data_IF_738453352644
#
_entry.id   IF_738453352644
#
_cell.length_a   1.000
_cell.length_b   1.000
_cell.length_c   1.000
_cell.angle_alpha   90.00
_cell.angle_beta   90.00
_cell.angle_gamma   90.00
#
_symmetry.space_group_name_H-M   'P 1'
#
loop_
_entity.id
_entity.type
_entity.pdbx_description
1 polymer ?
#
# COMPACT_ATOMS: atom_id res chain seq x y z
N UNK A 1 -5.86 10.04 -28.32
CA UNK A 1 -4.74 9.42 -27.10
C UNK A 1 -3.94 10.42 -26.09
N UNK A 2 -3.55 10.59 -24.75
CA UNK A 2 -2.72 11.70 -24.58
C UNK A 2 -1.25 10.64 -23.98
N UNK A 3 -0.68 11.50 -24.22
CA UNK A 3 0.86 10.97 -24.26
C UNK A 3 1.02 10.04 -22.93
N UNK A 4 1.39 8.98 -22.95
CA UNK A 4 1.63 8.29 -21.56
C UNK A 4 3.44 8.37 -21.19
N UNK A 5 3.60 9.60 -19.78
CA UNK A 5 4.56 9.60 -19.44
C UNK A 5 4.63 9.95 -18.30
N UNK A 6 6.00 9.80 -17.38
CA UNK A 6 5.85 10.70 -15.95
C UNK A 6 6.39 11.71 -16.17
N UNK A 7 5.90 12.46 -15.31
CA UNK A 7 5.85 13.89 -15.27
C UNK A 7 7.31 14.34 -14.16
N UNK A 8 8.36 14.31 -14.56
CA UNK A 8 9.72 14.27 -14.19
C UNK A 8 9.55 15.95 -12.96
N UNK A 9 8.80 16.86 -13.78
CA UNK A 9 8.54 18.08 -13.10
C UNK A 9 7.82 18.23 -11.94
N UNK A 10 6.79 17.33 -11.95
CA UNK A 10 5.92 17.39 -11.18
C UNK A 10 6.55 16.96 -9.19
N UNK A 11 5.97 17.81 -8.59
CA UNK A 11 6.84 18.45 -7.07
C UNK A 11 5.82 17.39 -6.35
N UNK A 12 6.90 17.02 -5.41
CA UNK A 12 6.17 16.15 -4.36
C UNK A 12 6.10 16.92 -2.94
N UNK A 13 4.64 16.82 -2.51
CA UNK A 13 4.54 17.58 -1.38
C UNK A 13 4.70 16.56 -0.18
N UNK A 14 5.64 16.62 0.85
CA UNK A 14 6.26 16.22 1.53
C UNK A 14 5.68 16.39 3.30
N UNK A 15 4.93 15.07 3.98
CA UNK A 15 4.80 15.49 4.95
C UNK A 15 5.04 14.68 5.72
N UNK A 16 5.73 15.24 7.39
CA UNK A 16 6.54 14.56 7.96
C UNK A 16 5.23 14.34 9.04
N UNK A 17 4.91 12.72 9.42
CA UNK A 17 3.91 12.42 10.12
C UNK A 17 4.41 12.20 11.66
N UNK A 18 6.04 11.93 11.72
CA UNK A 18 6.21 11.79 13.26
C UNK A 18 8.35 12.32 13.37
N UNK A 19 9.02 11.94 14.07
CA UNK A 19 10.17 12.25 13.70
C UNK A 19 10.87 11.53 12.83
N UNK A 20 10.32 10.66 12.50
CA UNK A 20 11.00 9.20 11.62
C UNK A 20 10.19 8.71 10.32
N UNK A 21 9.26 9.08 10.40
CA UNK A 21 8.21 9.06 9.56
C UNK A 21 7.54 10.18 8.90
N UNK A 22 7.63 9.62 7.24
CA UNK A 22 7.24 10.73 6.11
C UNK A 22 6.38 9.89 5.03
N UNK A 23 5.48 11.21 4.49
CA UNK A 23 5.14 10.64 3.11
C UNK A 23 5.28 11.67 2.46
N UNK A 24 5.16 11.35 0.67
CA UNK A 24 5.76 12.07 -0.30
C UNK A 24 4.27 12.13 -0.92
N UNK A 25 3.37 13.04 -1.50
CA UNK A 25 2.58 12.88 -2.13
C UNK A 25 2.45 13.77 -3.73
N UNK A 26 2.86 13.18 -5.29
CA UNK A 26 2.75 13.49 -6.10
C UNK A 26 1.58 13.96 -6.82
N UNK A 27 1.01 14.79 -7.20
CA UNK A 27 -0.25 14.66 -7.53
C UNK A 27 -0.11 14.27 -9.63
N UNK A 28 -0.68 13.55 -10.66
CA UNK A 28 -0.38 14.11 -11.68
C UNK A 28 0.89 13.69 -12.25
N UNK A 29 1.50 12.86 -11.48
CA UNK A 29 3.05 12.09 -11.26
C UNK A 29 3.34 11.18 -12.82
N UNK A 30 2.04 10.26 -13.19
CA UNK A 30 1.54 9.55 -14.39
C UNK A 30 0.58 10.18 -15.55
N UNK A 31 0.71 11.19 -16.62
CA UNK A 31 0.03 11.55 -17.39
C UNK A 31 -0.12 10.00 -18.32
N UNK A 32 -1.51 10.30 -18.75
CA UNK A 32 -2.27 9.01 -19.14
C UNK A 32 -2.22 7.78 -18.91
N UNK A 33 -2.60 7.85 -17.39
CA UNK A 33 -2.59 7.38 -16.53
C UNK A 33 -3.99 6.28 -16.89
N UNK A 34 -5.27 6.79 -17.11
CA UNK A 34 -6.13 5.82 -17.34
C UNK A 34 -6.57 5.16 -19.10
N UNK A 35 -5.48 5.27 -19.85
CA UNK A 35 -4.97 4.50 -20.57
C UNK A 35 -4.19 3.27 -20.29
N UNK A 36 -3.06 3.53 -18.89
CA UNK A 36 -2.61 2.69 -18.62
C UNK A 36 -3.10 1.56 -17.47
N UNK A 37 -4.48 2.30 -16.89
CA UNK A 37 -5.40 1.52 -15.55
C UNK A 37 -6.25 0.14 -16.93
N UNK A 38 -6.59 0.73 -18.22
CA UNK A 38 -7.73 -0.14 -19.30
C UNK A 38 -6.49 -1.25 -19.48
N UNK A 39 -5.19 -0.53 -20.10
CA UNK A 39 -4.34 -1.88 -20.54
C UNK A 39 -4.40 -2.65 -19.87
N UNK A 40 -3.97 -2.19 -18.30
CA UNK A 40 -3.63 -3.18 -17.53
C UNK A 40 -5.02 -4.19 -16.73
N UNK A 41 -6.38 -3.65 -16.70
CA UNK A 41 -7.15 -3.82 -16.29
C UNK A 41 -7.42 -5.56 -17.62
N UNK A 42 -7.35 -5.04 -18.66
CA UNK A 42 -7.57 -6.31 -20.03
C UNK A 42 -6.31 -7.65 -19.23
N UNK A 43 -4.69 -6.94 -19.71
CA UNK A 43 -3.48 -7.27 -20.19
C UNK A 43 -2.67 -8.22 -18.87
N UNK A 44 -3.65 -8.25 -17.23
CA UNK A 44 -2.78 -8.39 -16.54
C UNK A 44 -3.71 -10.04 -16.05
N UNK A 45 -2.78 -10.91 -15.64
CA UNK A 45 -3.30 -12.31 -15.01
C UNK A 45 -4.09 -12.22 -13.23
N UNK A 46 -4.80 -11.28 -13.17
CA UNK A 46 -5.32 -10.83 -11.73
C UNK A 46 -5.47 -12.08 -10.88
N UNK A 47 -5.45 -12.26 -9.93
CA UNK A 47 -5.66 -13.46 -9.45
C UNK A 47 -6.05 -13.21 -7.73
N UNK A 48 -7.29 -13.84 -7.16
CA UNK A 48 -7.92 -13.95 -5.93
C UNK A 48 -7.01 -14.32 -5.36
N UNK A 49 -6.45 -13.60 -4.15
CA UNK A 49 -5.77 -13.85 -2.84
C UNK A 49 -7.19 -14.39 -1.88
N UNK A 50 -6.31 -15.59 -0.55
CA UNK A 50 -6.89 -16.11 0.06
C UNK A 50 -6.27 -15.93 1.14
N UNK A 51 -6.75 -15.14 2.60
CA UNK A 51 -5.84 -15.42 3.85
C UNK A 51 -7.02 -16.42 5.02
N UNK A 52 -6.16 -16.77 5.75
CA UNK A 52 -7.18 -17.69 7.07
C UNK A 52 -6.72 -16.79 7.88
N UNK A 53 -8.30 -16.61 8.38
CA UNK A 53 -8.97 -15.65 9.21
C UNK A 53 -9.96 -15.99 9.88
N UNK A 54 -10.43 -16.47 11.38
CA UNK A 54 -11.48 -16.84 11.98
C UNK A 54 -11.62 -18.44 11.56
N UNK A 55 -10.22 -19.10 11.59
CA UNK A 55 -10.30 -20.60 11.35
C UNK A 55 -10.91 -21.16 10.21
N UNK A 56 -10.57 -20.42 9.30
CA UNK A 56 -11.16 -21.01 7.75
C UNK A 56 -10.33 -19.58 6.94
N UNK A 57 -10.45 -20.06 5.28
CA UNK A 57 -9.96 -19.78 4.31
C UNK A 57 -10.97 -18.30 3.55
N UNK A 58 -10.62 -16.75 3.95
CA UNK A 58 -11.83 -15.94 3.25
C UNK A 58 -10.76 -15.30 1.61
N UNK A 59 -11.84 -15.31 0.89
CA UNK A 59 -11.26 -14.17 -0.56
C UNK A 59 -10.21 -12.90 -0.06
N UNK A 60 -9.84 -12.13 -0.48
CA UNK A 60 -9.06 -11.20 -0.25
C UNK A 60 -10.11 -10.28 -1.24
N UNK A 61 -10.87 -9.19 -0.56
CA UNK A 61 -11.32 -8.70 -1.12
C UNK A 61 -10.47 -7.22 -2.32
N UNK A 62 -9.97 -8.07 -3.15
CA UNK A 62 -9.33 -7.09 -4.21
C UNK A 62 -8.63 -8.73 -5.11
N UNK A 63 -8.34 -8.24 -6.27
CA UNK A 63 -7.22 -9.14 -6.95
C UNK A 63 -5.88 -8.36 -7.11
N UNK A 64 -4.95 -9.60 -7.46
CA UNK A 64 -3.36 -9.09 -6.74
C UNK A 64 -2.67 -10.12 -8.28
N UNK A 65 -1.46 -9.08 -8.75
CA UNK A 65 -0.62 -9.68 -9.21
C UNK A 65 0.88 -9.64 -9.15
N UNK A 66 2.00 -9.83 -8.89
CA UNK A 66 3.15 -9.64 -8.58
C UNK A 66 4.14 -10.24 -10.09
N UNK A 67 4.94 -8.90 -10.26
CA UNK A 67 5.99 -9.19 -11.32
C UNK A 67 7.61 -8.88 -10.83
N UNK A 68 8.75 -9.75 -10.83
CA UNK A 68 10.09 -9.27 -9.94
C UNK A 68 10.32 -8.26 -11.09
N UNK A 69 11.56 -8.02 -10.83
CA UNK A 69 12.36 -6.44 -11.72
C UNK A 69 13.00 -7.47 -12.33
N UNK A 70 13.03 -8.63 -12.54
CA UNK A 70 14.19 -8.88 -13.79
C UNK A 70 12.73 -10.01 -14.55
N UNK A 71 11.48 -9.61 -14.75
CA UNK A 71 10.53 -10.18 -15.88
C UNK A 71 10.29 -8.86 -16.56
N UNK A 72 9.65 -9.18 -17.57
CA UNK A 72 8.85 -7.77 -18.52
C UNK A 72 7.27 -7.38 -17.30
N UNK A 73 7.36 -6.63 -17.31
CA UNK A 73 6.38 -6.00 -16.68
C UNK A 73 5.33 -5.30 -17.36
N UNK A 74 4.11 -5.71 -17.14
CA UNK A 74 2.90 -5.74 -17.81
C UNK A 74 2.21 -4.50 -18.54
N UNK A 75 3.03 -3.28 -18.51
CA UNK A 75 3.20 -2.21 -19.44
C UNK A 75 4.23 -1.22 -19.44
N UNK A 76 5.29 -0.64 -20.15
CA UNK A 76 6.28 -0.30 -20.62
C UNK A 76 6.74 0.92 -19.53
N UNK A 77 5.42 1.44 -19.12
CA UNK A 77 5.81 2.66 -17.99
C UNK A 77 5.95 2.26 -16.88
N UNK A 78 5.25 1.24 -16.18
CA UNK A 78 5.94 0.57 -15.19
C UNK A 78 7.32 0.11 -14.66
N UNK A 79 8.15 -0.05 -15.80
CA UNK A 79 9.43 -0.24 -15.98
C UNK A 79 10.26 1.30 -16.00
N UNK A 80 9.70 2.21 -16.51
CA UNK A 80 10.12 3.28 -15.98
C UNK A 80 9.63 4.23 -14.85
N UNK A 81 8.43 3.85 -14.56
CA UNK A 81 8.50 4.03 -12.98
C UNK A 81 8.82 3.55 -12.22
N UNK A 82 9.57 2.28 -11.79
CA UNK A 82 10.35 1.62 -11.17
C UNK A 82 11.70 2.44 -11.18
N UNK A 83 12.38 2.60 -12.68
CA UNK A 83 13.69 3.16 -12.48
C UNK A 83 13.70 4.79 -12.11
N UNK A 84 12.47 5.60 -12.20
CA UNK A 84 12.57 6.62 -11.83
C UNK A 84 12.58 6.96 -10.35
N UNK A 85 11.51 5.86 -9.63
CA UNK A 85 11.93 5.83 -7.98
C UNK A 85 12.83 5.21 -7.61
N UNK A 86 13.42 4.64 -8.22
CA UNK A 86 15.05 3.86 -7.94
C UNK A 86 16.03 5.10 -7.71
N UNK A 87 16.06 5.78 -8.84
CA UNK A 87 16.68 6.95 -8.85
C UNK A 87 16.05 8.43 -7.65
N UNK A 88 15.33 8.25 -7.88
CA UNK A 88 14.68 9.57 -6.67
C UNK A 88 15.16 9.16 -5.45
N UNK A 89 14.51 8.30 -4.93
CA UNK A 89 14.70 7.33 -3.47
C UNK A 89 15.84 6.66 -3.60
N UNK A 90 16.93 6.70 -4.21
CA UNK A 90 18.02 5.95 -3.96
C UNK A 90 17.53 4.45 -3.47
N UNK A 91 17.10 3.78 -3.74
CA UNK A 91 16.97 2.38 -3.39
C UNK A 91 17.00 1.38 -4.59
N UNK A 92 16.74 -0.03 -3.78
CA UNK A 92 16.53 -1.21 -5.21
C UNK A 92 15.38 -1.87 -4.46
N UNK A 93 14.18 -1.21 -5.47
CA UNK A 93 12.95 -2.26 -5.51
C UNK A 93 13.29 -4.16 -6.02
N UNK A 94 12.19 -4.80 -5.63
CA UNK A 94 12.65 -6.39 -5.75
C UNK A 94 11.55 -6.28 -6.80
N UNK A 95 10.48 -5.81 -7.34
CA UNK A 95 9.86 -5.57 -8.03
C UNK A 95 8.56 -4.67 -8.22
N UNK A 96 7.54 -5.06 -8.39
CA UNK A 96 6.11 -4.33 -8.61
C UNK A 96 4.97 -5.35 -8.54
N UNK A 97 4.29 -5.26 -7.28
CA UNK A 97 2.83 -5.51 -6.89
C UNK A 97 2.14 -4.76 -7.73
N UNK A 98 0.59 -5.72 -7.87
CA UNK A 98 -0.78 -4.97 -8.61
C UNK A 98 -1.49 -5.51 -7.41
N UNK A 99 -2.59 -4.45 -6.73
CA UNK A 99 -3.43 -4.66 -6.45
C UNK A 99 -4.74 -4.18 -6.52
N UNK A 100 -5.57 -4.84 -7.64
CA UNK A 100 -6.55 -4.18 -8.12
C UNK A 100 -8.22 -4.36 -7.08
N UNK A 101 -8.94 -3.17 -6.80
CA UNK A 101 -10.11 -2.93 -6.33
C UNK A 101 -11.15 -2.54 -7.23
N UNK A 102 -11.94 -3.62 -7.42
CA UNK A 102 -12.85 -3.80 -8.95
C UNK A 102 -13.82 -2.79 -8.69
N UNK A 103 -14.08 -2.41 -7.11
CA UNK A 103 -15.47 -1.86 -7.33
C UNK A 103 -15.57 -1.07 -5.79
N UNK A 104 -16.32 -0.53 -5.03
CA UNK A 104 -16.51 0.07 -4.13
C UNK A 104 -16.46 -0.76 -2.97
N UNK A 105 -17.11 -2.08 -2.92
CA UNK A 105 -17.17 -3.44 -2.00
C UNK A 105 -15.24 -3.67 -1.73
N UNK A 106 -14.65 -3.72 -2.81
CA UNK A 106 -13.18 -4.11 -2.29
C UNK A 106 -12.30 -3.44 -1.63
N UNK A 107 -11.85 -4.16 -0.65
CA UNK A 107 -10.86 -2.95 0.26
C UNK A 107 -9.78 -3.59 1.09
N UNK A 108 -8.87 -3.10 1.41
CA UNK A 108 -7.94 -3.36 2.53
C UNK A 108 -7.75 -2.86 3.99
N UNK A 109 -7.82 -3.58 4.62
CA UNK A 109 -8.51 -2.40 6.28
C UNK A 109 -6.63 -2.22 6.56
N UNK A 110 -6.96 -1.63 8.14
CA UNK A 110 -5.59 -1.26 8.36
C UNK A 110 -4.42 -1.90 8.37
N UNK A 111 -3.57 -1.61 8.26
CA UNK A 111 -2.15 -3.31 8.23
C UNK A 111 -0.81 -2.23 7.75
N UNK A 112 -0.37 -3.29 7.90
CA UNK A 112 1.15 -2.62 7.32
C UNK A 112 1.58 -3.89 6.40
N UNK A 113 2.76 -3.45 5.51
CA UNK A 113 3.39 -4.41 4.73
C UNK A 113 4.40 -5.72 5.94
N UNK A 114 3.16 -6.54 5.96
CA UNK A 114 4.02 -7.67 6.71
C UNK A 114 4.85 -8.02 5.91
N UNK A 115 5.53 -8.29 4.67
CA UNK A 115 6.52 -8.61 3.92
C UNK A 115 7.69 -8.14 4.27
N UNK A 116 7.69 -7.00 4.79
CA UNK A 116 8.54 -6.01 5.26
C UNK A 116 9.01 -6.15 6.23
N UNK A 117 9.63 -7.46 6.62
CA UNK A 117 10.53 -7.47 8.08
C UNK A 117 11.20 -7.03 8.93
N UNK A 118 11.94 -5.80 8.16
CA UNK A 118 12.37 -4.73 8.54
C UNK A 118 11.87 -3.45 8.35
N UNK A 119 11.53 -2.74 9.23
CA UNK A 119 10.59 -1.65 9.54
C UNK A 119 11.03 -0.38 10.08
N UNK A 120 12.51 -0.09 10.49
CA UNK A 120 13.78 0.92 10.68
C UNK A 120 13.65 1.81 9.48
N UNK A 121 13.77 1.52 8.59
CA UNK A 121 13.90 2.34 7.49
C UNK A 121 12.95 1.45 5.95
N UNK A 122 12.23 2.20 5.90
CA UNK A 122 11.09 1.70 4.29
C UNK A 122 11.42 2.77 3.41
N UNK A 123 10.98 2.22 2.26
CA UNK A 123 10.29 3.34 1.10
C UNK A 123 9.41 2.25 0.60
N UNK A 124 8.08 2.47 0.40
CA UNK A 124 7.02 2.07 -0.61
C UNK A 124 6.01 3.09 -1.03
N UNK A 125 6.67 2.96 -2.75
CA UNK A 125 5.51 3.66 -3.94
C UNK A 125 4.41 3.03 -4.01
N UNK A 126 3.50 3.86 -4.38
CA UNK A 126 2.01 3.26 -4.21
C UNK A 126 1.73 4.46 -5.58
N UNK A 127 1.71 4.12 -7.09
CA UNK A 127 1.31 4.48 -7.73
C UNK A 127 -0.61 4.20 -7.91
N UNK A 128 -1.30 5.48 -8.15
CA UNK A 128 -2.95 4.94 -8.53
C UNK A 128 -3.30 5.15 -9.51
N UNK A 129 -4.22 4.35 -10.28
CA UNK A 129 -4.50 4.25 -11.40
C UNK A 129 -6.55 4.21 -11.48
N UNK A 130 -6.96 4.84 -12.30
CA UNK A 130 -8.35 4.42 -12.09
C UNK A 130 -9.24 5.48 -10.97
N UNK A 131 -10.15 5.18 -10.52
CA UNK A 131 -10.97 5.72 -9.62
C UNK A 131 -10.57 5.90 -8.33
N UNK A 132 -10.85 7.75 -8.16
CA UNK A 132 -9.83 8.33 -6.88
C UNK A 132 -11.32 7.47 -5.76
N UNK A 133 -10.66 7.54 -4.49
CA UNK A 133 -11.24 6.79 -3.63
C UNK A 133 -10.31 6.91 -2.35
N UNK A 134 -10.80 6.87 -1.01
CA UNK A 134 -10.17 6.90 0.10
C UNK A 134 -9.00 5.97 0.14
N UNK A 135 -7.77 6.75 0.75
CA UNK A 135 -6.45 6.06 0.85
C UNK A 135 -6.03 6.36 2.11
N UNK A 136 -5.88 5.88 3.35
CA UNK A 136 -5.77 6.08 4.97
C UNK A 136 -5.30 5.84 5.51
N UNK A 137 -3.82 6.83 6.04
CA UNK A 137 -2.99 7.09 7.49
C UNK A 137 -3.27 6.93 8.46
N UNK A 138 -3.01 6.37 9.51
CA UNK A 138 -3.33 6.41 10.84
C UNK A 138 -2.22 6.01 11.38
N UNK A 139 -1.80 6.75 13.00
CA UNK A 139 -0.38 6.11 13.82
C UNK A 139 -1.22 4.81 14.39
N UNK A 140 0.00 4.11 14.03
CA UNK A 140 -0.38 2.44 15.07
C UNK A 140 0.07 2.79 16.23
N UNK A 141 -1.47 2.83 16.99
CA UNK A 141 -1.83 2.63 18.67
C UNK A 141 -0.74 1.99 19.11
N UNK A 142 -0.15 2.27 20.18
CA UNK A 142 0.64 1.11 21.40
C UNK A 142 -0.68 0.33 21.64
N UNK A 143 -0.94 -0.96 21.63
CA UNK A 143 -2.03 -1.89 22.05
C UNK A 143 -1.68 -2.08 23.85
N UNK A 144 -0.10 -1.60 24.32
CA UNK A 144 -0.09 -1.62 25.43
C UNK A 144 -0.64 -0.40 26.52
N UNK A 145 -0.95 0.73 25.14
CA UNK A 145 -1.17 2.10 26.38
C UNK A 145 -2.92 2.14 26.10
N UNK A 146 -4.00 0.82 25.58
CA UNK A 146 -5.41 0.64 26.11
C UNK A 146 -5.15 0.89 27.71
N UNK A 147 -5.32 2.18 28.06
CA UNK A 147 -5.46 2.24 29.74
C UNK A 147 -6.43 1.60 29.93
N UNK A 148 -7.13 1.39 31.21
CA UNK A 148 -8.51 1.18 31.34
C UNK A 148 -9.38 2.20 32.10
N UNK A 149 -8.57 3.38 31.85
CA UNK A 149 -9.36 4.61 32.26
C UNK A 149 -9.70 5.46 30.93
N UNK A 150 -9.85 5.24 30.01
CA UNK A 150 -10.52 5.61 28.47
C UNK A 150 -9.90 6.63 27.99
N UNK A 151 -8.81 6.97 28.55
CA UNK A 151 -7.59 8.20 28.50
C UNK A 151 -7.28 8.13 26.84
N UNK A 152 -7.54 8.42 25.84
CA UNK A 152 -7.25 8.76 24.33
C UNK A 152 -5.58 8.29 24.50
N UNK A 153 -5.17 7.75 23.46
CA UNK A 153 -3.35 7.99 23.37
C UNK A 153 -3.13 8.85 23.30
N UNK A 154 -2.07 9.29 23.19
CA UNK A 154 -1.41 10.71 22.63
C UNK A 154 -1.26 10.91 21.20
N UNK A 155 -1.67 9.23 20.92
CA UNK A 155 -1.98 8.98 19.12
C UNK A 155 -3.14 9.11 18.53
N UNK A 156 -4.24 9.40 19.60
CA UNK A 156 -5.35 9.51 18.74
C UNK A 156 -5.78 10.34 17.90
N UNK A 157 -5.18 10.35 16.61
CA UNK A 157 -5.17 11.52 16.07
C UNK A 157 -6.33 10.88 14.87
N UNK A 158 -7.36 11.53 14.00
CA UNK A 158 -7.76 11.23 12.76
C UNK A 158 -6.92 10.18 11.65
N UNK A 159 -7.57 9.49 11.09
CA UNK A 159 -6.95 9.03 10.33
C UNK A 159 -6.89 10.52 9.11
N UNK A 160 -5.38 10.24 8.35
CA UNK A 160 -5.36 11.22 7.07
C UNK A 160 -5.74 10.36 5.94
N UNK A 161 -6.88 11.24 5.36
CA UNK A 161 -7.03 10.98 4.06
C UNK A 161 -6.29 11.38 2.91
N UNK A 162 -5.10 10.62 2.09
CA UNK A 162 -4.53 11.55 0.63
C UNK A 162 -5.16 11.49 -0.46
N UNK A 163 -6.58 10.79 -0.45
CA UNK A 163 -7.65 10.33 -1.39
C UNK A 163 -6.35 10.67 -2.71
N UNK A 164 -5.69 9.44 -3.62
CA UNK A 164 -5.24 10.02 -4.57
C UNK A 164 -6.11 9.17 -5.67
N UNK A 165 -6.10 10.50 -6.43
CA UNK A 165 -6.52 9.86 -8.12
C UNK A 165 -5.94 9.24 -9.17
N UNK A 166 -6.20 8.78 -10.08
CA UNK A 166 -5.42 8.54 -11.50
C UNK A 166 -4.34 9.19 -11.55
N UNK A 167 -2.67 8.15 -11.93
CA UNK A 167 -1.30 9.24 -12.30
C UNK A 167 -1.17 9.93 -10.86
N UNK A 168 -1.06 9.87 -9.62
CA UNK A 168 -1.00 9.79 -8.37
C UNK A 168 -0.38 9.74 -7.98
N UNK A 169 1.00 9.32 -7.54
CA UNK A 169 2.11 9.00 -6.06
C UNK A 169 2.08 9.10 -4.84
N UNK A 170 2.02 8.29 -3.96
CA UNK A 170 2.10 8.06 -3.04
C UNK A 170 3.64 7.37 -2.48
N UNK A 171 4.26 7.83 -1.59
CA UNK A 171 5.85 7.17 -1.54
C UNK A 171 5.54 7.70 0.38
N UNK A 172 5.44 6.12 0.77
CA UNK A 172 5.92 6.25 2.44
C UNK A 172 7.15 6.22 3.26
N UNK A 173 8.14 6.63 4.25
CA UNK A 173 9.40 6.52 4.34
C UNK A 173 9.75 6.29 5.41
N UNK A 174 10.90 6.26 6.13
CA UNK A 174 11.06 5.72 7.06
C UNK A 174 10.98 5.05 7.77
N UNK A 175 10.65 5.02 9.23
CA UNK A 175 9.55 4.37 10.05
C UNK A 175 7.96 4.32 9.87
N UNK A 176 7.70 4.35 8.84
CA UNK A 176 6.32 4.70 8.46
C UNK A 176 5.81 3.15 8.65
N UNK A 177 6.49 2.09 8.34
CA UNK A 177 5.79 0.91 8.53
C UNK A 177 5.94 0.03 9.79
N UNK A 178 6.94 1.36 10.54
CA UNK A 178 7.06 0.72 11.99
C UNK A 178 5.49 1.30 12.78
N UNK A 179 5.39 3.00 12.38
CA UNK A 179 5.00 3.60 13.44
C UNK A 179 3.35 4.08 12.78
N UNK A 180 3.01 3.67 11.60
CA UNK A 180 1.55 3.80 11.28
C UNK A 180 1.29 2.61 9.89
N UNK A 181 -0.33 3.19 10.00
CA UNK A 181 -0.84 1.87 9.40
C UNK A 181 -1.45 2.43 8.13
N UNK A 182 -1.66 1.63 7.33
CA UNK A 182 -2.73 2.29 5.58
C UNK A 182 -3.92 1.49 5.01
N UNK A 183 -4.76 1.78 5.25
CA UNK A 183 -5.77 1.42 4.19
C UNK A 183 -6.69 1.90 3.57
N UNK A 184 -7.18 1.05 2.53
CA UNK A 184 -7.93 1.06 1.18
C UNK A 184 -9.78 0.69 1.56
N UNK A 185 -10.47 1.99 2.37
CA UNK A 185 -11.63 1.58 2.88
C UNK A 185 -12.64 0.75 1.68
N UNK A 186 -13.91 0.20 2.11
CA UNK A 186 -14.62 0.29 1.24
C UNK A 186 -15.63 1.83 1.45
N UNK A 187 -16.27 2.31 -0.06
CA UNK A 187 -16.93 2.92 -0.52
C UNK A 187 -18.57 2.72 -0.69
N UNK A 188 -19.22 2.99 -0.17
CA UNK A 188 -20.29 3.13 -0.59
C UNK A 188 -21.33 3.65 -1.82
N UNK A 189 -21.81 2.85 -2.64
CA UNK A 189 -22.43 3.48 -3.85
C UNK A 189 -21.52 3.37 -5.07
N UNK A 190 -22.16 3.30 -6.44
CA UNK A 190 -21.33 2.91 -7.45
C UNK A 190 -19.48 3.92 -7.49
N UNK A 191 -18.89 3.55 -8.22
CA UNK A 191 -17.87 4.06 -8.53
C UNK A 191 -17.90 4.02 -10.28
N UNK A 192 -17.18 5.25 -10.81
CA UNK A 192 -16.63 5.29 -12.13
C UNK A 192 -15.83 4.38 -12.78
N UNK A 193 -15.19 3.75 -12.13
CA UNK A 193 -14.08 2.84 -12.64
C UNK A 193 -13.95 2.04 -11.30
N UNK A 194 -13.31 0.92 -11.33
CA UNK A 194 -12.60 0.39 -10.84
C UNK A 194 -11.00 0.76 -9.68
N UNK A 195 -10.37 0.63 -9.32
CA UNK A 195 -8.78 1.34 -8.88
C UNK A 195 -7.71 0.10 -9.34
N UNK A 196 -6.82 0.52 -9.59
CA UNK A 196 -5.13 -0.42 -9.44
C UNK A 196 -4.47 0.28 -8.83
N UNK A 197 -3.14 0.13 -7.54
CA UNK A 197 -2.49 0.16 -7.28
C UNK A 197 -1.14 -0.61 -7.30
N UNK A 198 -0.35 0.45 -7.94
CA UNK A 198 0.56 -0.52 -8.39
C UNK A 198 1.68 0.02 -7.19
N UNK A 199 2.70 -0.98 -6.83
CA UNK A 199 3.01 -1.05 -5.28
C UNK A 199 4.72 -1.62 -5.35
N UNK A 200 5.75 -0.94 -5.29
CA UNK A 200 7.02 -0.90 -5.00
C UNK A 200 7.39 -0.72 -3.61
N UNK A 201 8.46 -1.71 -3.10
CA UNK A 201 8.57 -2.06 -1.36
C UNK A 201 9.97 -2.29 -1.60
N UNK A 202 11.07 -1.57 -0.50
CA UNK A 202 12.33 -1.41 -0.28
C UNK A 202 12.17 -1.55 1.21
N UNK A 203 13.05 -2.22 1.53
CA UNK A 203 13.69 -2.05 3.25
C UNK A 203 14.91 -1.78 3.29
N UNK A 204 15.79 -1.24 4.35
CA UNK A 204 17.34 -1.14 4.95
C UNK A 204 17.46 -2.75 5.20
N UNK A 205 17.04 -3.84 5.77
CA UNK A 205 17.23 -4.86 6.10
C UNK A 205 18.19 -4.67 7.58
N UNK A 206 17.86 -3.42 8.06
CA UNK A 206 18.43 -3.04 9.52
C UNK A 206 17.71 -3.23 10.47
N UNK A 207 18.17 -3.22 11.74
CA UNK A 207 17.55 -3.27 12.85
C UNK A 207 17.03 -4.88 12.93
N UNK A 208 16.15 -4.82 14.35
CA UNK A 208 15.44 -6.35 14.58
C UNK A 208 14.51 -6.89 13.90
N UNK A 209 14.50 -7.68 13.35
CA UNK A 209 13.57 -8.42 12.03
C UNK A 209 12.15 -8.50 13.24
N UNK A 210 11.47 -8.01 12.70
CA UNK A 210 9.80 -8.05 13.43
C UNK A 210 9.39 -9.52 13.20
N UNK A 211 8.97 -10.46 14.65
CA UNK A 211 8.78 -11.90 14.84
C UNK A 211 7.55 -12.27 14.82
N UNK A 212 6.94 -11.12 13.50
CA UNK A 212 4.99 -11.54 13.93
C UNK A 212 4.87 -12.46 12.33
N UNK A 213 4.11 -13.64 12.93
CA UNK A 213 3.39 -14.72 11.97
C UNK A 213 2.94 -14.25 10.60
N UNK A 214 3.34 -14.03 9.28
CA UNK A 214 2.91 -13.28 8.27
C UNK A 214 1.32 -13.30 8.03
N UNK A 215 0.24 -12.42 8.52
CA UNK A 215 -0.59 -11.82 8.19
C UNK A 215 -1.69 -13.24 7.81
N UNK A 216 -1.20 -13.82 6.96
CA UNK A 216 -1.83 -14.91 6.24
C UNK A 216 -1.86 -16.25 7.13
N UNK A 217 -0.44 -16.64 8.42
CA UNK A 217 -0.14 -17.51 8.60
C UNK A 217 -1.11 -18.16 9.27
N UNK A 218 -1.50 -19.31 9.76
CA UNK A 218 -2.75 -20.33 10.47
C UNK A 218 -2.53 -19.61 11.57
N UNK A 219 -3.06 -19.14 12.64
CA UNK A 219 -2.80 -18.95 14.05
C UNK A 219 -3.10 -20.04 14.99
N UNK A 220 -2.67 -20.62 15.67
CA UNK A 220 -2.63 -21.87 16.57
C UNK A 220 -3.36 -20.82 17.74
N UNK A 221 -4.45 -21.17 18.22
CA UNK A 221 -5.10 -20.52 19.24
C UNK A 221 -4.75 -21.98 20.26
N UNK A 222 -4.30 -21.39 21.00
CA UNK A 222 -3.58 -22.08 22.51
C UNK A 222 -5.33 -22.99 22.98
N UNK A 223 -5.91 -23.90 22.98
CA UNK A 223 -6.86 -24.80 23.71
C UNK A 223 -7.26 -24.24 24.96
N UNK A 224 -8.19 -23.98 24.80
CA UNK A 224 -8.86 -23.27 26.46
C UNK A 224 -8.36 -24.10 27.09
N UNK A 225 -7.94 -23.91 28.64
CA UNK A 225 -7.40 -24.73 30.00
C UNK A 225 -9.13 -25.41 30.35
N UNK A 226 -9.15 -26.32 30.18
CA UNK A 226 -10.47 -27.23 30.62
C UNK A 226 -10.86 -27.00 31.77
N UNK A 227 -11.73 -26.73 32.57
CA UNK A 227 -11.84 -26.60 33.81
C UNK A 227 -11.83 -27.87 34.56
#
# INVERSE_FOLDING_TARGET
MQEISIDRDATAERRDLDDDSWVDVTRGWLRGADDVYAALVEGVPWRQGRVFRYERYLDEPRLGSWFDRDTPYPHPVLTEAHRALQHQYRVTFGGVGLAFYRDGRDSVAFHRDTDLRYCENTVIAVLTLGARRPWLLQPRGNRDRFRADGAGTEYGGKAIDLAPGSGDLIVMGGRCQANWLHAVPKVPGPLPAGRISAQWRWTSRTGRPEQQPAYSAPRHFTRPRGR
#
